data_IF_208166078369
#
_entry.id   IF_208166078369
#
_cell.length_a   1.000
_cell.length_b   1.000
_cell.length_c   1.000
_cell.angle_alpha   90.00
_cell.angle_beta   90.00
_cell.angle_gamma   90.00
#
_symmetry.space_group_name_H-M   'P 1'
#
loop_
_entity.id
_entity.type
_entity.pdbx_description
1 polymer ?
#
# COMPACT_ATOMS: atom_id res chain seq x y z
N UNK A 1 24.68 -15.19 25.56
CA UNK A 1 25.45 -14.11 24.22
C UNK A 1 25.40 -14.46 22.68
N UNK A 2 23.31 -13.65 22.52
CA UNK A 2 23.28 -13.69 21.24
C UNK A 2 22.33 -12.68 20.91
N UNK A 3 22.62 -11.07 21.31
CA UNK A 3 22.37 -10.25 21.03
C UNK A 3 22.75 -9.33 19.94
N UNK A 4 23.41 -9.87 19.21
CA UNK A 4 24.40 -9.38 17.69
C UNK A 4 23.83 -10.60 16.64
N UNK A 5 23.19 -9.97 15.59
CA UNK A 5 23.30 -10.09 14.05
C UNK A 5 22.12 -10.68 13.36
N UNK A 6 20.79 -10.04 14.18
CA UNK A 6 19.79 -9.27 13.15
C UNK A 6 19.45 -8.22 13.29
N UNK A 7 20.61 -7.30 12.36
CA UNK A 7 20.81 -5.85 12.04
C UNK A 7 20.01 -6.58 10.54
N UNK A 8 18.26 -6.19 11.38
CA UNK A 8 17.49 -6.14 10.25
C UNK A 8 17.99 -4.89 9.86
N UNK A 9 18.05 -5.07 7.90
CA UNK A 9 18.19 -4.14 6.88
C UNK A 9 17.58 -2.70 7.24
N UNK A 10 17.66 -2.22 8.24
CA UNK A 10 16.97 -0.43 8.05
C UNK A 10 17.30 -0.21 6.73
N UNK A 11 16.58 -0.88 5.99
CA UNK A 11 16.51 -0.25 4.23
C UNK A 11 16.25 1.52 4.60
N UNK A 12 17.11 2.19 4.18
CA UNK A 12 17.07 3.49 4.07
C UNK A 12 15.71 4.05 3.49
N UNK A 13 14.86 4.54 4.12
CA UNK A 13 13.31 4.88 3.29
C UNK A 13 13.44 5.59 2.63
N UNK A 14 13.52 5.22 1.26
CA UNK A 14 13.57 5.92 0.07
C UNK A 14 12.33 6.89 -0.74
N UNK A 15 12.01 7.54 -0.86
CA UNK A 15 11.08 7.97 -1.77
C UNK A 15 11.17 7.36 -3.28
N UNK A 16 10.01 6.98 -4.04
CA UNK A 16 9.80 7.43 -5.26
C UNK A 16 10.53 5.03 -5.54
N UNK A 17 10.71 5.24 -6.82
CA UNK A 17 11.77 3.80 -7.33
C UNK A 17 12.13 2.81 -6.44
N UNK A 18 12.37 1.40 -5.82
CA UNK A 18 13.19 0.53 -5.62
C UNK A 18 13.73 0.17 -6.78
N UNK A 19 14.96 0.47 -6.45
CA UNK A 19 16.59 -0.32 -7.34
C UNK A 19 16.16 -1.72 -7.46
N UNK A 20 15.62 -2.44 -8.97
CA UNK A 20 15.37 -4.02 -9.58
C UNK A 20 13.62 -4.35 -9.02
N UNK A 21 12.88 -3.40 -8.15
CA UNK A 21 11.51 -3.67 -8.38
C UNK A 21 10.69 -3.20 -9.50
N UNK A 22 9.79 -3.25 -10.19
CA UNK A 22 9.13 -3.05 -11.18
C UNK A 22 7.61 -3.02 -10.66
N UNK A 23 6.42 -2.23 -11.20
CA UNK A 23 5.29 -2.45 -11.08
C UNK A 23 4.69 -3.83 -11.85
N UNK A 24 4.22 -4.59 -11.33
CA UNK A 24 3.93 -6.25 -11.21
C UNK A 24 4.30 -7.42 -10.74
N UNK A 25 5.78 -6.99 -9.88
CA UNK A 25 5.77 -7.50 -8.95
C UNK A 25 5.24 -8.05 -8.00
N UNK A 26 5.50 -9.46 -7.52
CA UNK A 26 4.31 -10.50 -6.97
C UNK A 26 4.77 -10.84 -5.66
N UNK A 27 4.87 -10.65 -4.56
CA UNK A 27 4.92 -11.00 -3.19
C UNK A 27 3.93 -11.57 -2.27
N UNK A 28 4.67 -12.77 -1.28
CA UNK A 28 3.02 -13.34 -0.72
C UNK A 28 3.41 -13.13 0.28
N UNK A 29 4.28 -11.76 1.28
CA UNK A 29 3.93 -11.79 2.83
C UNK A 29 5.15 -10.29 2.92
N UNK A 30 3.82 -9.51 3.68
CA UNK A 30 4.59 -8.42 4.03
C UNK A 30 5.80 -8.07 4.83
N UNK A 31 6.47 -9.20 5.30
CA UNK A 31 8.09 -9.40 5.52
C UNK A 31 8.44 -9.33 3.78
N UNK A 32 8.16 -9.68 3.08
CA UNK A 32 9.02 -9.75 2.21
C UNK A 32 9.17 -8.11 1.25
N UNK A 33 7.77 -7.44 1.76
CA UNK A 33 7.79 -5.98 1.05
C UNK A 33 8.86 -5.29 2.04
N UNK A 34 9.52 -5.98 3.62
CA UNK A 34 9.67 -4.98 3.89
C UNK A 34 11.46 -5.25 3.85
N UNK A 35 11.84 -6.54 3.69
CA UNK A 35 13.02 -7.09 3.43
C UNK A 35 13.67 -6.34 1.54
N UNK A 36 12.55 -5.92 0.77
CA UNK A 36 12.75 -5.12 -0.65
C UNK A 36 13.05 -3.62 -0.31
N UNK A 37 12.16 -3.41 0.95
CA UNK A 37 12.25 -1.95 1.11
C UNK A 37 11.43 -1.09 0.63
N UNK A 38 10.37 -1.81 0.05
CA UNK A 38 8.93 -1.57 -0.93
C UNK A 38 8.04 -1.16 0.25
N UNK A 39 8.02 -1.25 1.43
CA UNK A 39 6.78 -1.18 2.54
C UNK A 39 7.48 -1.55 3.74
N UNK A 40 8.29 -0.75 5.22
CA UNK A 40 8.83 -1.30 5.95
C UNK A 40 7.69 -1.15 7.31
N UNK A 41 6.90 -1.59 7.36
CA UNK A 41 5.37 -1.85 8.41
C UNK A 41 4.72 -3.07 8.21
N UNK A 42 5.38 -3.98 8.94
CA UNK A 42 4.26 -5.20 9.30
C UNK A 42 3.02 -4.97 9.34
N UNK A 43 2.29 -4.11 10.29
CA UNK A 43 0.97 -4.00 10.35
C UNK A 43 0.08 -2.63 9.28
N UNK A 44 1.06 -1.86 9.58
CA UNK A 44 0.13 -0.35 9.41
C UNK A 44 0.11 -0.79 7.85
N UNK A 45 -0.62 0.21 7.04
CA UNK A 45 -1.10 0.08 5.66
C UNK A 45 -0.38 1.16 4.96
N UNK A 46 0.27 2.52 6.20
CA UNK A 46 0.91 3.52 5.70
C UNK A 46 2.46 3.27 5.97
N UNK A 47 3.53 3.26 5.41
CA UNK A 47 4.77 3.62 5.52
C UNK A 47 5.05 5.08 5.13
N UNK A 48 6.03 5.78 5.94
CA UNK A 48 6.55 6.91 6.02
C UNK A 48 7.79 7.43 6.41
N UNK A 49 8.55 8.31 6.50
CA UNK A 49 9.68 8.90 6.76
C UNK A 49 9.59 10.21 7.27
N UNK A 50 10.73 11.37 7.63
CA UNK A 50 10.97 12.07 7.85
C UNK A 50 12.02 12.72 6.70
N UNK A 51 11.35 13.75 5.64
CA UNK A 51 12.39 13.96 4.78
C UNK A 51 12.35 15.63 4.86
N UNK A 52 13.46 16.62 4.83
CA UNK A 52 14.01 17.86 5.28
C UNK A 52 12.90 18.57 6.14
N UNK A 53 12.79 17.68 7.71
CA UNK A 53 11.97 18.12 8.36
C UNK A 53 10.34 17.55 8.08
N UNK A 54 10.29 17.41 7.52
CA UNK A 54 8.31 16.96 7.02
C UNK A 54 8.40 15.11 6.82
N UNK A 55 7.50 14.68 7.47
CA UNK A 55 7.09 13.74 7.62
C UNK A 55 6.85 13.38 6.12
N UNK A 56 7.07 12.74 5.08
CA UNK A 56 6.64 12.09 3.85
C UNK A 56 5.92 10.85 3.89
N UNK A 57 4.75 10.41 3.30
CA UNK A 57 4.79 8.82 3.16
C UNK A 57 5.60 8.53 1.79
N UNK A 58 5.67 7.30 1.80
CA UNK A 58 6.17 6.99 1.13
C UNK A 58 6.21 5.24 0.61
N UNK A 59 4.93 5.06 1.25
CA UNK A 59 4.39 3.64 0.87
C UNK A 59 3.45 3.38 1.03
N UNK A 60 2.15 3.00 0.68
CA UNK A 60 1.01 2.47 0.93
C UNK A 60 0.27 1.19 0.44
N UNK A 61 -0.26 -0.01 1.31
CA UNK A 61 -0.39 -1.18 0.96
C UNK A 61 -2.21 -0.91 1.46
N UNK A 62 -2.73 -1.25 0.11
CA UNK A 62 -4.18 -1.40 -0.07
C UNK A 62 -4.42 -3.22 0.09
N UNK A 63 -4.93 -3.05 1.56
CA UNK A 63 -5.59 -4.95 1.62
C UNK A 63 -7.07 -5.24 1.70
N UNK A 64 -7.95 -3.60 1.17
CA UNK A 64 -9.31 -4.05 1.31
C UNK A 64 -9.89 -4.41 2.85
N UNK A 65 -9.08 -3.75 3.77
CA UNK A 65 -9.21 -3.52 5.25
C UNK A 65 -10.75 -2.74 5.37
N UNK A 66 -9.92 -1.83 4.68
CA UNK A 66 -10.95 -0.36 4.68
C UNK A 66 -11.91 -0.18 3.22
N UNK A 67 -13.42 0.50 3.11
CA UNK A 67 -13.88 1.28 2.53
C UNK A 67 -12.95 1.82 1.05
N UNK A 68 -12.00 1.30 1.02
CA UNK A 68 -10.75 1.86 -0.36
C UNK A 68 -11.89 1.78 -1.95
N UNK A 69 -11.73 2.50 -2.25
CA UNK A 69 -12.36 2.78 -3.58
C UNK A 69 -11.64 2.99 -4.90
N UNK A 70 -11.44 1.26 -5.92
CA UNK A 70 -10.66 1.90 -7.31
C UNK A 70 -12.18 2.74 -8.15
N UNK A 71 -11.54 3.96 -8.47
CA UNK A 71 -12.37 4.58 -9.86
C UNK A 71 -11.89 3.94 -11.08
N UNK A 72 -10.83 4.31 -11.20
CA UNK A 72 -9.82 3.27 -12.66
C UNK A 72 -8.63 2.54 -11.94
N UNK A 73 -8.30 1.98 -13.43
CA UNK A 73 -6.46 1.01 -12.74
C UNK A 73 -5.48 2.62 -12.60
N UNK A 74 -6.30 3.87 -12.70
CA UNK A 74 -5.12 4.64 -12.60
C UNK A 74 -5.49 5.88 -11.13
N UNK A 75 -6.88 5.46 -10.55
CA UNK A 75 -7.07 6.41 -9.51
C UNK A 75 -7.51 5.25 -8.44
N UNK A 76 -7.05 5.78 -7.32
CA UNK A 76 -7.08 4.86 -5.88
C UNK A 76 -8.13 5.69 -5.14
N UNK A 77 -8.83 5.42 -4.09
CA UNK A 77 -9.58 6.41 -2.82
C UNK A 77 -8.93 5.79 -2.08
N UNK A 78 -8.08 5.71 -1.16
CA UNK A 78 -7.75 5.21 -0.01
C UNK A 78 -7.68 6.22 1.61
N UNK A 79 -8.41 5.36 2.38
CA UNK A 79 -9.48 5.88 3.72
C UNK A 79 -7.56 5.84 4.70
N UNK A 80 -7.68 6.83 5.35
CA UNK A 80 -6.68 6.84 6.49
C UNK A 80 -6.48 5.67 7.32
N UNK A 81 -5.56 6.20 8.48
CA UNK A 81 -5.65 5.11 9.08
C UNK A 81 -5.98 5.43 10.54
N UNK A 82 -6.23 5.22 11.58
CA UNK A 82 -6.94 4.96 12.80
C UNK A 82 -8.66 4.76 13.21
N UNK A 83 -8.99 5.71 13.76
CA UNK A 83 -10.70 5.57 14.51
C UNK A 83 -11.07 4.05 14.42
N UNK A 84 -10.38 3.27 15.21
CA UNK A 84 -11.10 1.61 15.78
C UNK A 84 -11.25 0.86 14.78
N UNK A 85 -11.15 0.97 13.18
CA UNK A 85 -11.26 -0.17 12.97
C UNK A 85 -10.52 -1.52 12.87
N UNK A 86 -11.87 -2.58 13.06
CA UNK A 86 -10.97 -3.65 13.85
C UNK A 86 -9.59 -4.21 13.25
N UNK A 87 -8.77 -4.56 13.93
CA UNK A 87 -7.62 -5.43 13.74
C UNK A 87 -8.59 -6.78 13.18
N UNK A 88 -7.90 -7.43 11.71
CA UNK A 88 -8.51 -8.51 11.28
C UNK A 88 -9.65 -8.61 11.53
N UNK A 89 -10.48 -7.94 10.42
CA UNK A 89 -11.78 -8.38 10.04
C UNK A 89 -12.69 -8.39 11.25
N UNK A 90 -12.38 -7.92 12.47
CA UNK A 90 -13.44 -8.43 13.36
C UNK A 90 -13.99 -6.77 13.66
N UNK A 91 -15.06 -6.86 13.66
CA UNK A 91 -16.12 -5.95 14.07
C UNK A 91 -15.65 -4.79 14.75
N UNK A 92 -15.25 -3.87 15.26
CA UNK A 92 -15.21 -3.04 16.46
C UNK A 92 -15.90 -3.06 17.45
N UNK A 93 -15.36 -3.75 18.95
CA UNK A 93 -16.04 -3.64 19.93
C UNK A 93 -17.06 -2.41 20.16
N UNK A 94 -16.55 -1.43 19.94
CA UNK A 94 -16.82 0.42 20.51
C UNK A 94 -17.03 0.69 19.55
N UNK A 95 -17.99 1.92 19.00
CA UNK A 95 -18.05 2.77 18.30
C UNK A 95 -16.81 3.55 17.74
N UNK A 96 -16.32 3.61 16.29
CA UNK A 96 -14.86 3.55 15.84
C UNK A 96 -15.11 5.67 16.26
N UNK A 97 -13.96 5.99 16.87
CA UNK A 97 -13.45 7.29 16.67
C UNK A 97 -13.36 7.90 15.26
N UNK A 98 -13.22 9.48 15.28
CA UNK A 98 -12.39 10.08 14.67
C UNK A 98 -11.28 10.22 14.23
N UNK A 99 -10.90 9.54 13.05
CA UNK A 99 -9.45 9.69 12.42
C UNK A 99 -8.92 11.14 13.02
N UNK A 100 -7.81 11.27 13.02
CA UNK A 100 -6.92 12.18 13.69
C UNK A 100 -6.09 12.64 12.18
N UNK A 101 -5.44 13.59 12.03
CA UNK A 101 -4.77 14.45 10.94
C UNK A 101 -3.08 14.31 11.35
N UNK A 102 -2.81 12.99 11.65
CA UNK A 102 -1.35 12.47 12.69
C UNK A 102 -0.71 11.58 11.61
N UNK A 103 0.17 11.35 12.38
CA UNK A 103 0.97 10.34 11.87
C UNK A 103 0.96 9.84 10.12
N UNK A 104 0.70 8.85 9.84
CA UNK A 104 0.35 8.46 8.37
C UNK A 104 -0.61 9.24 7.79
N UNK A 105 -1.59 9.48 7.82
CA UNK A 105 -2.44 10.68 7.81
C UNK A 105 -1.80 12.31 7.15
N UNK A 106 -1.27 12.40 8.48
CA UNK A 106 -0.29 13.84 8.11
C UNK A 106 0.71 13.24 7.23
N UNK A 107 1.23 12.23 6.75
CA UNK A 107 2.44 12.22 6.31
C UNK A 107 1.69 11.81 4.39
N UNK A 108 0.91 11.59 4.31
CA UNK A 108 0.07 11.36 3.14
C UNK A 108 -0.56 13.33 2.72
N UNK A 109 -1.16 13.69 3.89
CA UNK A 109 -1.09 15.22 3.70
C UNK A 109 0.00 15.97 3.50
N UNK A 110 1.13 15.71 3.79
CA UNK A 110 2.23 16.48 3.66
C UNK A 110 3.00 15.75 1.80
N UNK A 111 2.50 14.69 1.66
CA UNK A 111 3.02 14.15 0.42
C UNK A 111 2.08 14.88 -0.55
N UNK A 112 0.50 15.29 -0.67
CA UNK A 112 0.05 15.91 -1.66
C UNK A 112 0.39 17.25 -1.88
N UNK A 113 0.72 17.78 -0.59
CA UNK A 113 1.03 19.64 -1.00
C UNK A 113 2.71 19.42 -1.43
N UNK A 114 3.24 18.50 -0.95
CA UNK A 114 4.57 18.91 -1.87
C UNK A 114 5.13 17.98 -2.84
N UNK A 115 3.93 17.09 -3.74
CA UNK A 115 3.70 16.48 -4.46
C UNK A 115 4.63 15.04 -4.89
N UNK A 116 4.91 14.72 -3.65
CA UNK A 116 5.91 13.40 -3.58
C UNK A 116 5.53 12.50 -4.29
N UNK A 117 5.75 11.45 -4.80
CA UNK A 117 5.46 10.02 -5.25
C UNK A 117 5.35 8.82 -4.13
N UNK A 118 4.45 8.45 -3.79
CA UNK A 118 3.71 7.07 -2.99
C UNK A 118 3.83 5.98 -3.50
N UNK A 119 4.46 4.85 -3.11
CA UNK A 119 4.26 3.54 -4.34
C UNK A 119 3.07 3.22 -3.44
N UNK A 120 2.53 2.60 -4.43
CA UNK A 120 0.88 1.59 -4.07
C UNK A 120 1.48 -0.39 -4.37
N UNK A 121 0.78 -0.48 -2.86
CA UNK A 121 1.19 -1.89 -3.04
C UNK A 121 -0.63 -2.45 -2.96
N UNK A 122 -1.28 -3.48 -3.77
CA UNK A 122 -2.31 -3.69 -3.44
C UNK A 122 -2.18 -5.47 -3.10
N UNK A 123 -2.77 -5.51 -2.07
CA UNK A 123 -3.53 -7.38 -1.88
C UNK A 123 -3.99 -7.87 -2.67
N UNK A 124 -4.01 -8.59 -3.84
CA UNK A 124 -5.17 -9.70 -4.25
C UNK A 124 -5.39 -10.61 -3.34
N UNK A 125 -6.47 -11.25 -3.48
CA UNK A 125 -7.20 -12.74 -2.84
C UNK A 125 -7.78 -13.15 -4.43
N UNK A 126 -7.37 -14.71 -4.51
CA UNK A 126 -8.22 -15.70 -5.32
C UNK A 126 -7.20 -15.86 -7.06
N UNK A 127 -6.20 -15.55 -6.55
CA UNK A 127 -4.97 -15.83 -7.57
C UNK A 127 -5.01 -16.97 -8.21
N UNK A 128 -5.02 -17.55 -9.12
CA UNK A 128 -4.83 -18.96 -9.62
C UNK A 128 -5.80 -20.09 -8.95
N UNK A 129 -5.86 -21.26 -9.12
CA UNK A 129 -6.66 -22.15 -8.65
C UNK A 129 -6.54 -22.69 -7.47
N UNK A 130 -5.50 -21.94 -6.11
CA UNK A 130 -5.84 -21.96 -5.12
C UNK A 130 -6.00 -20.81 -4.19
N UNK A 131 -7.12 -20.34 -3.66
CA UNK A 131 -7.73 -18.84 -3.53
C UNK A 131 -6.20 -18.35 -2.51
N UNK A 132 -5.11 -17.98 -3.04
CA UNK A 132 -3.76 -17.14 -2.68
C UNK A 132 -4.07 -15.82 -2.42
N UNK A 133 -3.67 -15.69 -1.50
CA UNK A 133 -3.56 -13.63 -1.08
C UNK A 133 -1.74 -13.91 -2.25
N UNK A 134 -2.17 -12.30 -2.55
CA UNK A 134 -0.59 -11.70 -3.07
C UNK A 134 -0.52 -10.14 -3.20
N UNK A 135 0.33 -9.65 -2.80
CA UNK A 135 0.53 -8.36 -3.00
C UNK A 135 1.32 -8.11 -4.12
N UNK A 136 0.82 -7.27 -4.51
CA UNK A 136 1.17 -6.82 -6.15
C UNK A 136 1.41 -5.21 -6.46
N UNK A 137 2.73 -4.67 -6.69
CA UNK A 137 3.46 -3.49 -6.19
C UNK A 137 2.83 -2.85 -7.89
N UNK A 138 1.92 -2.00 -7.32
CA UNK A 138 0.89 -1.02 -8.34
C UNK A 138 2.05 -0.13 -9.27
N UNK A 139 2.87 0.65 -8.72
CA UNK A 139 3.54 1.60 -9.04
C UNK A 139 3.18 2.93 -8.10
N UNK A 140 4.03 4.02 -8.53
CA UNK A 140 4.17 5.38 -8.04
C UNK A 140 2.90 5.91 -8.69
N UNK A 141 2.39 6.95 -7.58
CA UNK A 141 1.00 7.56 -7.54
C UNK A 141 1.68 9.08 -6.87
N UNK A 142 0.68 9.74 -7.06
CA UNK A 142 0.73 11.03 -6.24
C UNK A 142 -0.85 11.14 -5.72
N UNK A 143 -0.77 11.73 -4.58
CA UNK A 143 -2.03 12.24 -3.94
C UNK A 143 -2.17 13.63 -4.29
N UNK A 144 -3.44 13.59 -5.03
CA UNK A 144 -4.07 14.68 -5.58
C UNK A 144 -4.97 15.52 -4.79
N UNK A 145 -5.84 15.09 -3.54
CA UNK A 145 -7.03 14.94 -3.23
C UNK A 145 -7.00 14.23 -1.47
N UNK A 146 -7.65 15.54 -0.52
CA UNK A 146 -7.81 14.74 0.95
C UNK A 146 -8.99 15.69 0.95
N UNK A 147 -9.63 14.55 1.72
CA UNK A 147 -11.17 14.73 1.90
C UNK A 147 -11.44 14.36 2.76
N UNK A 148 -12.68 14.82 3.82
CA UNK A 148 -13.01 14.28 4.57
C UNK A 148 -14.45 13.21 4.17
N UNK A 149 -14.75 12.31 4.74
CA UNK A 149 -16.18 11.38 4.45
C UNK A 149 -16.62 10.99 5.80
N UNK A 150 -17.24 11.18 6.47
CA UNK A 150 -18.15 10.24 7.69
C UNK A 150 -18.34 8.70 7.24
N UNK A 151 -18.36 7.91 8.67
CA UNK A 151 -18.23 6.75 7.99
C UNK A 151 -19.97 5.97 8.29
N UNK A 152 -19.92 5.01 8.01
CA UNK A 152 -21.21 4.49 8.14
C UNK A 152 -21.81 4.00 9.84
N UNK A 153 -20.76 4.01 10.94
CA UNK A 153 -21.44 4.15 12.23
C UNK A 153 -20.80 5.99 12.95
N UNK A 154 -20.73 6.90 11.61
CA UNK A 154 -21.08 8.10 12.01
C UNK A 154 -19.90 8.21 12.81
N UNK A 155 -18.61 8.55 12.12
CA UNK A 155 -16.98 8.72 12.40
C UNK A 155 -16.42 9.32 11.60
N UNK A 156 -15.53 10.08 11.52
CA UNK A 156 -14.92 10.63 10.35
C UNK A 156 -13.79 10.31 10.04
N UNK A 157 -13.58 10.25 8.80
CA UNK A 157 -12.25 9.34 7.98
C UNK A 157 -11.88 10.40 6.99
N UNK A 158 -10.19 10.07 6.85
CA UNK A 158 -9.36 10.91 5.77
C UNK A 158 -9.50 10.52 4.39
N UNK A 159 -9.71 10.83 3.61
CA UNK A 159 -10.34 10.15 1.94
C UNK A 159 -8.97 10.58 1.27
N UNK A 160 -7.93 9.98 0.75
CA UNK A 160 -7.15 10.37 0.01
C UNK A 160 -6.97 9.65 -1.47
N UNK A 161 -7.09 10.86 -2.17
CA UNK A 161 -7.66 10.51 -3.80
C UNK A 161 -6.38 10.17 -4.20
N UNK A 162 -5.10 9.40 -4.54
CA UNK A 162 -3.96 8.77 -5.29
C UNK A 162 -4.24 8.46 -6.67
N UNK A 163 -3.50 9.23 -7.60
CA UNK A 163 -3.35 9.09 -9.10
C UNK A 163 -2.04 8.53 -9.87
N UNK A 164 -2.21 7.55 -10.22
CA UNK A 164 -1.30 7.21 -10.97
C UNK A 164 -0.01 7.60 -11.67
N UNK A 165 1.29 7.87 -11.57
CA UNK A 165 2.34 8.53 -12.19
C UNK A 165 2.07 7.86 -13.54
N UNK A 166 2.31 8.89 -14.67
CA UNK A 166 2.41 8.83 -16.29
C UNK A 166 3.79 7.73 -16.74
N UNK A 167 3.84 7.11 -17.80
CA UNK A 167 5.24 6.47 -18.25
C UNK A 167 5.55 5.04 -17.39
N UNK A 168 4.42 4.83 -16.53
CA UNK A 168 4.86 3.63 -15.84
C UNK A 168 4.37 2.36 -16.38
N UNK A 169 4.70 0.88 -16.79
CA UNK A 169 4.44 -0.46 -16.95
C UNK A 169 2.77 -0.37 -16.66
N UNK A 170 1.92 -1.07 -17.13
CA UNK A 170 0.54 -1.57 -16.85
C UNK A 170 0.31 -2.63 -16.30
N UNK A 171 0.18 -2.69 -14.98
CA UNK A 171 -0.31 -4.26 -14.29
C UNK A 171 -1.19 -4.79 -14.86
N UNK A 172 -2.31 -4.14 -15.80
CA UNK A 172 -3.29 -4.86 -15.73
C UNK A 172 -3.54 -5.48 -17.10
N UNK A 173 -3.15 -6.53 -17.47
CA UNK A 173 -3.50 -7.71 -18.05
C UNK A 173 -3.58 -8.76 -17.72
N UNK A 174 -3.57 -9.21 -16.14
CA UNK A 174 -4.04 -10.38 -15.60
C UNK A 174 -5.04 -10.26 -14.39
N UNK A 175 -5.64 -9.40 -13.63
CA UNK A 175 -6.44 -9.13 -13.37
C UNK A 175 -8.36 -9.87 -14.04
N UNK A 176 -8.68 -9.91 -15.04
CA UNK A 176 -9.66 -10.26 -15.76
C UNK A 176 -9.43 -11.02 -16.58
N UNK A 177 -8.55 -11.98 -16.51
CA UNK A 177 -8.64 -12.79 -17.68
C UNK A 177 -9.11 -14.26 -16.53
N UNK A 178 -10.46 -14.45 -17.34
CA UNK A 178 -11.02 -15.78 -16.81
C UNK A 178 -10.44 -17.32 -17.47
N UNK A 179 -10.22 -18.02 -16.36
CA UNK A 179 -8.86 -19.07 -16.61
C UNK A 179 -10.17 -19.86 -18.30
N UNK A 180 -8.80 -20.07 -18.65
CA UNK A 180 -8.85 -20.01 -19.89
C UNK A 180 -7.96 -20.34 -21.25
N UNK A 181 -6.92 -18.58 -21.23
CA UNK A 181 -6.50 -18.42 -22.17
C UNK A 181 -4.92 -17.42 -21.33
N UNK A 182 -3.76 -17.68 -21.26
CA UNK A 182 -2.36 -16.83 -21.45
C UNK A 182 -1.12 -18.43 -21.21
N UNK A 183 -0.73 -18.44 -22.76
CA UNK A 183 0.97 -19.25 -22.73
C UNK A 183 2.15 -17.73 -22.04
N UNK A 184 2.94 -18.38 -21.49
CA UNK A 184 3.97 -17.56 -20.56
C UNK A 184 4.22 -16.96 -21.73
N UNK A 185 5.15 -15.56 -21.28
CA UNK A 185 6.58 -15.72 -21.28
C UNK A 185 7.14 -15.28 -20.02
N UNK A 186 8.58 -16.35 -19.80
CA UNK A 186 9.21 -15.86 -18.16
C UNK A 186 9.20 -14.60 -17.37
N UNK A 187 8.50 -14.81 -16.22
CA UNK A 187 9.07 -13.42 -15.60
C UNK A 187 9.64 -14.65 -14.00
N UNK A 188 10.77 -14.10 -13.45
CA UNK A 188 10.93 -14.50 -12.44
C UNK A 188 10.37 -14.88 -11.04
N UNK A 189 9.92 -15.50 -10.80
CA UNK A 189 9.19 -15.79 -9.46
C UNK A 189 10.67 -15.38 -8.40
N UNK A 190 11.15 -14.67 -7.48
CA UNK A 190 11.99 -14.30 -6.60
C UNK A 190 11.51 -15.46 -5.57
N UNK A 191 12.08 -16.26 -5.40
CA UNK A 191 12.71 -17.59 -4.39
C UNK A 191 13.36 -16.87 -3.75
N UNK A 192 13.52 -16.24 -2.66
CA UNK A 192 14.33 -16.80 -1.33
C UNK A 192 14.38 -17.80 -1.28
N UNK A 193 15.48 -18.65 -0.74
CA UNK A 193 16.09 -19.93 -0.34
C UNK A 193 15.34 -20.33 0.87
#
# INVERSE_FOLDING_TARGET
MVKQKLKWMNADKTLGQIRGIQPGDMFKLRLQLQMVGLHCQLLNGIDYTSIDGKNLAISIVDSHRYSNQSQSCDVLTYCGEGGGAGFLGSKPQVAPDDQKLERGNLALKNSMIKKSPVRVIRKLVGVGLKNNEVFVYDGLYTVKHCKHKRGSEGNMMFMFELHRMPGQPQVHKRVNAIPGDVTSPHHSTFQML
#
